data_IF_608893997552
#
_entry.id   IF_608893997552
#
_cell.length_a   1.000
_cell.length_b   1.000
_cell.length_c   1.000
_cell.angle_alpha   90.00
_cell.angle_beta   90.00
_cell.angle_gamma   90.00
#
_symmetry.space_group_name_H-M   'P 1'
#
loop_
_entity.id
_entity.type
_entity.pdbx_description
1 polymer ?
#
# COMPACT_ATOMS: atom_id res chain seq x y z
N UNK A 1 -5.18 37.39 10.45
CA UNK A 1 -5.32 37.01 9.09
C UNK A 1 -5.42 36.08 9.12
N UNK A 2 -7.01 35.56 9.01
CA UNK A 2 -7.27 34.18 9.18
C UNK A 2 -7.14 33.57 7.70
N UNK A 3 -6.61 32.16 8.35
CA UNK A 3 -6.16 31.17 7.08
C UNK A 3 -7.66 30.72 6.60
N UNK A 4 -8.57 31.07 5.30
CA UNK A 4 -9.65 30.43 5.04
C UNK A 4 -9.60 29.52 4.64
N UNK A 5 -10.77 28.71 4.56
CA UNK A 5 -11.14 27.02 4.73
C UNK A 5 -10.08 26.96 3.17
N UNK A 6 -10.15 27.41 2.19
CA UNK A 6 -9.30 27.32 0.94
C UNK A 6 -8.15 26.83 1.20
N UNK A 7 -7.24 27.66 1.59
CA UNK A 7 -5.64 28.19 1.82
C UNK A 7 -5.79 26.92 3.22
N UNK A 8 -6.66 26.40 3.95
CA UNK A 8 -6.17 24.69 4.46
C UNK A 8 -6.14 23.76 3.32
N UNK A 9 -6.64 23.62 2.61
CA UNK A 9 -7.61 22.68 1.83
C UNK A 9 -6.59 22.76 0.54
N UNK A 10 -6.00 23.83 0.43
CA UNK A 10 -4.50 24.22 -0.61
C UNK A 10 -3.50 25.00 0.02
N UNK A 11 -2.35 24.74 -0.73
CA UNK A 11 -1.53 25.21 -0.79
C UNK A 11 -1.20 26.57 -1.09
N UNK A 12 -0.48 27.73 -0.25
CA UNK A 12 0.03 29.29 -0.50
C UNK A 12 1.62 29.16 -1.36
N UNK A 13 1.12 29.54 -2.51
CA UNK A 13 2.56 29.85 -3.38
C UNK A 13 2.50 31.49 -3.69
N UNK A 14 3.68 32.32 -3.33
CA UNK A 14 3.16 33.41 -3.87
C UNK A 14 1.95 34.39 -3.60
N UNK A 15 1.04 34.13 -2.87
CA UNK A 15 -0.06 34.82 -2.41
C UNK A 15 -1.03 34.17 -3.15
N UNK A 16 -1.06 33.38 -3.71
CA UNK A 16 -2.29 32.61 -4.22
C UNK A 16 -2.03 31.21 -3.84
N UNK A 17 -3.98 30.84 -4.08
CA UNK A 17 -4.45 29.23 -3.43
C UNK A 17 -3.66 28.69 -4.46
N UNK A 18 -2.88 27.44 -4.83
CA UNK A 18 -2.32 26.49 -5.38
C UNK A 18 -2.63 25.11 -4.78
N UNK A 19 -3.13 24.31 -5.84
CA UNK A 19 -3.75 22.82 -5.68
C UNK A 19 -2.00 22.42 -5.23
N UNK A 20 -1.60 21.74 -4.47
CA UNK A 20 -0.39 21.33 -4.17
C UNK A 20 -0.50 19.48 -4.21
N UNK A 21 0.69 18.89 -4.56
CA UNK A 21 0.59 17.25 -4.33
C UNK A 21 -0.29 16.73 -3.29
N UNK A 22 0.24 17.48 -2.13
CA UNK A 22 -1.00 16.59 -1.13
C UNK A 22 -2.74 16.93 -1.31
N UNK A 23 -2.89 18.01 -1.72
CA UNK A 23 -4.07 17.84 -2.11
C UNK A 23 -4.92 17.39 -3.43
N UNK A 24 -4.16 17.23 -4.79
CA UNK A 24 -4.03 16.04 -5.08
C UNK A 24 -4.20 14.75 -5.15
N UNK A 25 -3.83 14.34 -3.86
CA UNK A 25 -3.71 13.42 -3.36
C UNK A 25 -5.02 12.83 -2.38
N UNK A 26 -5.20 13.69 -1.42
CA UNK A 26 -6.63 13.86 -0.67
C UNK A 26 -7.49 13.63 -1.97
N UNK A 27 -7.64 14.39 -3.14
CA UNK A 27 -8.97 13.69 -3.63
C UNK A 27 -9.22 12.59 -4.66
N UNK A 28 -7.75 11.53 -4.41
CA UNK A 28 -7.71 10.61 -5.28
C UNK A 28 -7.89 9.88 -3.89
N UNK A 29 -8.59 8.33 -4.83
CA UNK A 29 -8.43 7.07 -4.21
C UNK A 29 -7.17 6.42 -4.79
N UNK A 30 -6.38 6.05 -3.93
CA UNK A 30 -4.52 5.25 -4.16
C UNK A 30 -5.18 3.91 -4.88
N UNK A 31 -6.43 2.99 -4.47
CA UNK A 31 -6.83 2.46 -5.37
C UNK A 31 -7.55 2.02 -6.73
N UNK A 32 -7.91 3.00 -6.97
CA UNK A 32 -8.87 3.01 -7.77
C UNK A 32 -7.88 2.90 -8.99
N UNK A 33 -8.56 1.62 -9.97
CA UNK A 33 -7.65 1.43 -11.36
C UNK A 33 -7.00 2.42 -12.01
N UNK A 34 -6.06 2.26 -12.61
CA UNK A 34 -5.15 2.85 -13.50
C UNK A 34 -4.31 1.99 -13.48
N UNK A 35 -3.92 2.43 -15.31
CA UNK A 35 -2.59 1.68 -15.53
C UNK A 35 -1.42 1.93 -15.21
N UNK A 36 -0.44 1.15 -15.45
CA UNK A 36 1.01 1.24 -14.93
C UNK A 36 1.49 2.84 -14.64
N UNK A 37 1.39 3.32 -15.69
CA UNK A 37 1.69 5.04 -15.82
C UNK A 37 1.21 5.53 -14.87
N UNK A 38 0.26 5.99 -14.64
CA UNK A 38 -0.91 6.90 -13.81
C UNK A 38 -0.43 6.11 -12.34
N UNK A 39 -0.33 4.74 -11.61
CA UNK A 39 0.23 4.12 -10.68
C UNK A 39 1.40 5.15 -10.38
N UNK A 40 2.46 5.11 -11.64
CA UNK A 40 3.53 4.70 -11.19
C UNK A 40 3.52 6.79 -10.71
N UNK A 41 3.33 7.79 -11.82
CA UNK A 41 3.02 8.87 -11.10
C UNK A 41 2.13 9.12 -9.91
N UNK A 42 1.20 8.62 -9.44
CA UNK A 42 0.82 8.39 -8.45
C UNK A 42 1.45 7.89 -7.10
N UNK A 43 2.76 7.10 -7.56
CA UNK A 43 3.57 6.28 -6.28
C UNK A 43 4.87 7.61 -6.63
N UNK A 44 4.59 8.20 -7.68
CA UNK A 44 5.69 9.74 -7.35
C UNK A 44 5.32 11.20 -7.33
N UNK A 45 4.47 11.20 -6.63
CA UNK A 45 3.65 12.19 -6.23
C UNK A 45 4.33 12.30 -4.56
N UNK A 46 4.91 13.90 -4.80
CA UNK A 46 5.94 14.16 -3.41
C UNK A 46 5.52 14.24 -2.08
N UNK A 47 4.19 14.03 -1.81
CA UNK A 47 3.40 14.02 -0.63
C UNK A 47 2.70 12.55 -0.52
N UNK A 48 3.22 11.23 -1.63
CA UNK A 48 2.77 9.98 -0.71
C UNK A 48 3.55 9.54 0.35
N UNK A 49 4.85 9.38 0.32
CA UNK A 49 5.83 9.09 1.01
C UNK A 49 5.13 9.56 2.61
N UNK A 50 5.39 11.10 2.77
CA UNK A 50 4.71 11.69 4.16
C UNK A 50 3.30 11.06 4.78
N UNK A 51 2.72 11.25 3.69
CA UNK A 51 1.46 10.31 4.06
C UNK A 51 1.03 9.20 3.96
N UNK A 52 1.65 8.31 3.46
CA UNK A 52 1.61 6.43 3.82
C UNK A 52 2.63 6.20 5.36
N UNK A 53 3.31 7.47 5.48
CA UNK A 53 3.84 6.99 6.70
C UNK A 53 3.51 7.27 8.29
N UNK A 54 2.61 8.89 7.63
CA UNK A 54 1.47 9.07 8.77
C UNK A 54 0.31 8.30 8.90
N UNK A 55 -0.47 7.29 7.47
CA UNK A 55 -1.05 6.79 8.01
C UNK A 55 -0.84 5.43 8.64
N UNK A 56 0.76 4.47 8.42
CA UNK A 56 0.97 3.37 9.00
C UNK A 56 1.28 4.14 10.47
N UNK A 57 1.59 4.84 10.95
CA UNK A 57 1.62 5.54 12.30
C UNK A 57 0.67 5.24 12.60
N UNK A 58 -0.51 5.88 12.47
CA UNK A 58 -1.99 6.17 12.56
C UNK A 58 -2.43 4.80 13.13
N UNK A 59 -2.43 3.83 12.40
CA UNK A 59 -2.33 2.06 12.08
C UNK A 59 -1.90 1.51 13.15
N UNK A 60 -0.44 1.94 13.85
CA UNK A 60 0.35 1.33 14.88
C UNK A 60 -0.06 1.85 16.11
N UNK A 61 -0.48 2.99 15.88
CA UNK A 61 -0.76 3.27 17.72
C UNK A 61 -2.57 3.31 17.35
N UNK A 62 -3.30 2.74 16.72
CA UNK A 62 -4.90 2.62 16.53
C UNK A 62 -5.46 3.80 16.57
N UNK A 63 -5.62 4.66 15.94
CA UNK A 63 -5.98 6.07 15.67
C UNK A 63 -7.75 5.90 15.57
N UNK A 64 -7.72 5.24 14.81
CA UNK A 64 -9.09 4.85 14.40
C UNK A 64 -10.38 4.52 15.45
N UNK A 65 -11.35 5.21 15.36
CA UNK A 65 -12.67 5.19 15.95
C UNK A 65 -13.80 5.31 15.10
N UNK A 66 -15.23 5.13 15.58
CA UNK A 66 -16.14 4.92 14.84
C UNK A 66 -17.26 4.45 15.82
N UNK A 67 -18.22 4.49 15.53
CA UNK A 67 -19.81 4.14 16.16
C UNK A 67 -19.77 2.72 15.88
N UNK A 68 -19.52 1.93 14.84
CA UNK A 68 -19.45 0.50 14.66
C UNK A 68 -18.09 -0.35 14.13
N UNK A 69 -18.32 -1.55 13.39
CA UNK A 69 -16.95 -2.28 13.52
C UNK A 69 -16.81 -2.10 11.41
N UNK A 70 -17.46 -1.59 11.00
CA UNK A 70 -17.47 -1.06 9.19
C UNK A 70 -16.97 -0.05 9.52
N UNK A 71 -17.07 1.41 10.12
CA UNK A 71 -16.81 2.48 9.87
C UNK A 71 -15.09 2.69 9.91
N UNK A 72 -14.69 1.85 11.43
CA UNK A 72 -13.66 1.84 11.61
C UNK A 72 -12.61 0.43 10.73
N UNK A 73 -13.18 -0.13 9.95
CA UNK A 73 -12.52 -1.58 9.36
C UNK A 73 -12.08 -0.24 7.79
N UNK A 74 -13.31 1.07 7.62
CA UNK A 74 -13.35 1.49 5.89
C UNK A 74 -12.34 2.51 6.49
N UNK A 75 -11.86 3.17 7.78
CA UNK A 75 -10.58 4.20 8.08
C UNK A 75 -9.42 3.59 8.36
N UNK A 76 -9.29 1.98 8.51
CA UNK A 76 -8.05 1.30 8.64
C UNK A 76 -7.93 0.89 7.62
N UNK A 77 -8.38 0.38 6.21
CA UNK A 77 -8.42 0.10 4.82
C UNK A 77 -7.96 1.41 4.15
N UNK A 78 -8.80 2.58 4.45
CA UNK A 78 -8.26 3.74 3.93
C UNK A 78 -7.03 3.82 4.32
N UNK A 79 -6.34 4.41 5.63
CA UNK A 79 -5.41 4.37 5.70
C UNK A 79 -4.15 2.99 5.02
N UNK A 80 -4.76 1.68 5.64
CA UNK A 80 -3.67 0.88 5.01
C UNK A 80 -3.59 0.96 3.49
N UNK A 81 -4.55 1.54 2.57
CA UNK A 81 -4.41 1.75 0.90
C UNK A 81 -3.12 2.61 0.48
N UNK A 82 -2.86 3.01 1.05
CA UNK A 82 -1.27 3.72 1.12
C UNK A 82 -0.12 2.94 1.47
N UNK A 83 0.04 1.69 1.64
CA UNK A 83 0.71 1.05 2.32
C UNK A 83 0.76 -0.04 0.89
N UNK A 84 -0.77 -0.22 0.70
CA UNK A 84 -0.42 -1.02 -1.01
C UNK A 84 -0.42 -0.50 -2.44
N UNK A 85 -1.03 0.43 -2.61
CA UNK A 85 -0.98 1.28 -3.66
C UNK A 85 0.45 1.47 -4.44
N UNK A 86 1.40 1.40 -4.30
CA UNK A 86 2.76 1.53 -4.85
C UNK A 86 3.21 -0.34 -4.48
N UNK A 87 2.55 -0.78 -3.89
CA UNK A 87 2.83 -2.33 -4.35
C UNK A 87 3.20 -2.63 -5.81
N UNK A 88 4.67 -2.96 -6.15
CA UNK A 88 5.12 -3.72 -7.78
C UNK A 88 5.14 -5.03 -7.51
N UNK A 89 5.09 -5.40 -8.59
CA UNK A 89 5.48 -6.60 -8.68
C UNK A 89 6.34 -7.38 -9.75
N UNK A 90 6.98 -6.02 -10.73
CA UNK A 90 7.74 -5.65 -11.61
C UNK A 90 8.24 -4.48 -11.42
N UNK A 91 9.53 -4.49 -12.51
CA UNK A 91 9.88 -3.30 -12.72
C UNK A 91 9.05 -2.21 -13.30
N UNK A 92 8.15 -1.24 -12.61
CA UNK A 92 7.04 -0.44 -12.94
C UNK A 92 5.80 -0.87 -13.27
N UNK A 93 5.83 -2.23 -12.52
CA UNK A 93 4.32 -2.92 -13.05
C UNK A 93 3.65 -3.28 -11.41
N UNK A 94 2.63 -2.83 -11.36
CA UNK A 94 2.07 -2.63 -10.06
C UNK A 94 0.57 -3.30 -10.32
N UNK A 95 0.78 -3.69 -8.26
CA UNK A 95 -0.17 -4.67 -7.93
C UNK A 95 -1.67 -4.33 -8.39
N UNK A 96 -2.00 -2.91 -8.13
CA UNK A 96 -3.47 -2.26 -7.94
C UNK A 96 -3.87 -2.28 -9.73
N UNK A 97 -2.92 -1.56 -11.08
CA UNK A 97 -3.21 -1.96 -11.77
C UNK A 97 -3.55 -3.46 -12.36
N UNK A 98 -2.88 -4.31 -11.88
CA UNK A 98 -3.01 -5.96 -12.02
C UNK A 98 -4.19 -6.28 -11.69
N UNK A 99 -4.29 -5.95 -10.19
CA UNK A 99 -5.79 -6.50 -9.78
C UNK A 99 -7.03 -5.93 -10.73
N UNK A 100 -6.95 -4.87 -11.14
CA UNK A 100 -8.09 -4.19 -11.74
C UNK A 100 -8.15 -4.25 -12.93
N UNK A 101 -6.90 -4.87 -13.63
CA UNK A 101 -7.20 -5.57 -15.17
C UNK A 101 -7.34 -7.16 -15.50
N UNK A 102 -7.07 -7.82 -14.11
CA UNK A 102 -7.63 -9.09 -13.73
C UNK A 102 -8.84 -9.67 -13.47
N UNK A 103 -9.25 -8.63 -12.52
CA UNK A 103 -10.81 -8.37 -12.40
C UNK A 103 -11.82 -8.46 -13.42
N UNK A 104 -11.55 -6.97 -14.27
CA UNK A 104 -12.07 -6.51 -15.22
C UNK A 104 -12.26 -7.98 -16.56
N UNK A 105 -11.13 -8.84 -16.34
CA UNK A 105 -10.62 -9.34 -17.66
C UNK A 105 -11.56 -10.75 -17.26
N UNK A 106 -11.54 -11.00 -15.96
CA UNK A 106 -12.62 -12.66 -15.41
C UNK A 106 -13.68 -12.32 -15.98
N UNK A 107 -14.49 -11.08 -16.11
CA UNK A 107 -15.85 -11.04 -16.42
C UNK A 107 -16.99 -11.77 -15.88
N UNK A 108 -18.06 -12.15 -15.79
CA UNK A 108 -19.41 -12.54 -14.98
C UNK A 108 -19.03 -13.68 -14.87
N UNK A 109 -17.76 -14.85 -15.38
CA UNK A 109 -18.21 -16.10 -15.22
C UNK A 109 -16.64 -16.18 -15.33
N UNK A 110 -16.40 -16.61 -13.96
CA UNK A 110 -14.77 -16.81 -13.68
C UNK A 110 -14.24 -17.98 -13.01
N UNK A 111 -13.29 -18.44 -12.65
CA UNK A 111 -12.80 -19.93 -12.27
C UNK A 111 -11.86 -18.82 -11.05
N UNK A 112 -12.53 -18.68 -9.44
CA UNK A 112 -11.71 -17.57 -8.68
C UNK A 112 -10.21 -18.72 -8.60
N UNK A 113 -9.89 -19.51 -8.63
CA UNK A 113 -8.04 -19.98 -8.31
C UNK A 113 -7.52 -19.38 -9.86
N UNK A 114 -8.28 -19.97 -10.88
CA UNK A 114 -7.60 -20.06 -11.94
C UNK A 114 -7.37 -18.58 -12.91
N UNK A 115 -8.23 -17.88 -12.63
CA UNK A 115 -8.32 -16.03 -13.74
C UNK A 115 -8.13 -15.26 -12.84
N UNK A 116 -8.70 -15.62 -11.52
CA UNK A 116 -8.25 -14.38 -10.22
C UNK A 116 -6.58 -14.50 -9.39
N UNK A 117 -6.55 -15.75 -8.60
CA UNK A 117 -5.83 -15.88 -7.94
C UNK A 117 -4.49 -16.12 -8.14
N UNK A 118 -4.17 -16.62 -9.45
CA UNK A 118 -3.33 -17.54 -9.89
C UNK A 118 -2.70 -16.18 -11.20
N UNK A 119 -3.58 -15.34 -11.63
CA UNK A 119 -2.45 -14.28 -12.54
C UNK A 119 -1.94 -13.10 -11.45
N UNK A 120 -2.83 -13.25 -10.44
CA UNK A 120 -2.20 -12.18 -9.29
C UNK A 120 -0.76 -12.38 -8.81
N UNK A 121 -0.59 -13.96 -8.21
CA UNK A 121 0.02 -14.39 -7.34
C UNK A 121 0.64 -13.87 -6.37
N UNK A 122 1.55 -13.08 -6.39
CA UNK A 122 2.27 -11.99 -5.44
C UNK A 122 1.74 -10.81 -5.01
N UNK A 123 1.01 -10.25 -5.43
CA UNK A 123 -0.08 -9.26 -5.58
C UNK A 123 -1.53 -9.41 -4.96
N UNK A 124 -1.90 -10.88 -5.14
CA UNK A 124 -2.90 -11.71 -4.56
C UNK A 124 -2.59 -11.84 -2.61
N UNK A 125 -0.99 -12.20 -2.55
CA UNK A 125 -0.50 -12.07 -1.22
C UNK A 125 -0.47 -10.37 -0.31
N UNK A 126 -0.27 -9.79 -1.26
CA UNK A 126 -0.19 -8.55 -0.69
C UNK A 126 -1.80 -7.74 -0.09
N UNK A 127 -2.84 -8.15 -1.08
CA UNK A 127 -4.27 -8.28 -1.03
C UNK A 127 -4.25 -8.67 0.04
N UNK A 128 -4.34 -9.67 0.09
CA UNK A 128 -4.79 -10.47 1.75
C UNK A 128 -4.17 -9.89 2.60
N UNK A 129 -3.06 -9.78 3.01
CA UNK A 129 -1.99 -8.79 4.40
C UNK A 129 -3.28 -7.30 3.96
N UNK A 130 -3.19 -6.76 2.91
CA UNK A 130 -4.09 -5.13 3.01
C UNK A 130 -5.53 -5.81 3.63
N UNK A 131 -6.60 -6.70 3.27
CA UNK A 131 -7.25 -7.39 3.88
C UNK A 131 -7.42 -7.35 5.35
N UNK A 132 -6.30 -7.71 5.95
CA UNK A 132 -6.27 -7.94 7.61
C UNK A 132 -6.58 -6.75 8.43
N UNK A 133 -6.91 -5.41 7.61
CA UNK A 133 -7.16 -4.14 8.34
C UNK A 133 -8.62 -4.02 8.13
N UNK A 134 -9.56 -4.61 7.30
CA UNK A 134 -10.73 -4.60 7.00
C UNK A 134 -11.75 -5.26 8.29
N UNK A 135 -12.59 -5.72 8.05
CA UNK A 135 -13.46 -6.91 9.65
C UNK A 135 -13.15 -8.11 9.59
N UNK A 136 -13.56 -8.63 10.46
CA UNK A 136 -13.36 -9.97 10.62
C UNK A 136 -13.54 -10.94 10.01
N UNK A 137 -15.22 -10.52 9.12
CA UNK A 137 -15.62 -11.07 7.63
C UNK A 137 -14.73 -11.11 6.66
N UNK A 138 -13.84 -9.72 6.15
CA UNK A 138 -12.79 -9.55 5.20
C UNK A 138 -12.09 -11.06 5.56
N UNK A 139 -11.19 -10.72 6.52
CA UNK A 139 -10.34 -12.01 7.17
C UNK A 139 -10.84 -12.92 6.80
N UNK A 140 -11.57 -13.55 7.22
CA UNK A 140 -12.26 -15.09 6.99
C UNK A 140 -12.20 -15.50 5.21
N UNK A 141 -12.63 -14.65 4.65
CA UNK A 141 -12.84 -14.64 3.28
C UNK A 141 -11.37 -14.36 2.49
N UNK A 142 -10.91 -13.53 2.94
CA UNK A 142 -9.35 -14.02 2.00
C UNK A 142 -8.95 -15.68 2.48
N UNK A 143 -8.92 -15.87 4.23
CA UNK A 143 -8.63 -17.19 4.16
C UNK A 143 -9.02 -17.98 3.96
N UNK A 144 -9.68 -18.21 3.62
CA UNK A 144 -11.19 -19.41 2.56
C UNK A 144 -10.60 -18.79 1.34
N UNK A 145 -10.03 -18.34 0.53
CA UNK A 145 -9.81 -17.99 -0.84
C UNK A 145 -8.48 -18.44 -0.94
N UNK A 146 -7.26 -18.38 0.18
CA UNK A 146 -6.00 -19.07 0.20
C UNK A 146 -5.81 -20.05 0.38
N UNK A 147 -6.97 -20.85 1.11
CA UNK A 147 -7.04 -22.20 1.20
C UNK A 147 -7.84 -22.77 0.08
N UNK A 148 -8.48 -22.34 -0.59
CA UNK A 148 -9.46 -23.12 -1.86
C UNK A 148 -8.53 -23.08 -2.81
N UNK A 149 -7.74 -22.34 -2.86
CA UNK A 149 -6.75 -22.09 -4.13
C UNK A 149 -4.71 -22.21 -3.80
N UNK A 150 -5.01 -22.82 -2.74
CA UNK A 150 -3.25 -22.76 -2.57
C UNK A 150 -2.55 -23.88 -3.10
N UNK A 151 -3.33 -24.79 -4.22
CA UNK A 151 -2.53 -25.37 -5.28
C UNK A 151 -2.12 -24.39 -6.68
N UNK A 152 -2.61 -23.43 -6.50
CA UNK A 152 -2.04 -22.72 -8.12
C UNK A 152 -1.40 -21.17 -7.20
N UNK A 153 -1.38 -21.20 -6.09
CA UNK A 153 -0.26 -20.55 -5.49
C UNK A 153 0.79 -21.09 -5.60
N UNK A 154 1.76 -21.33 -6.38
CA UNK A 154 3.00 -22.20 -6.20
C UNK A 154 4.47 -20.93 -5.96
N UNK A 155 4.33 -19.97 -5.19
CA UNK A 155 5.21 -19.28 -5.30
C UNK A 155 5.03 -18.06 -3.77
N UNK A 156 6.04 -18.43 -2.70
CA UNK A 156 6.11 -17.54 -2.15
C UNK A 156 6.84 -16.30 -2.09
N UNK A 157 6.36 -15.36 -3.31
CA UNK A 157 7.41 -14.68 -3.80
C UNK A 157 7.51 -13.40 -2.84
N UNK A 158 8.93 -13.04 -3.11
CA UNK A 158 9.54 -11.81 -2.40
C UNK A 158 8.60 -10.85 -2.96
N UNK A 159 7.49 -9.96 -2.08
CA UNK A 159 6.80 -9.18 -2.94
C UNK A 159 8.24 -7.88 -3.06
N UNK A 160 7.91 -7.31 -4.77
CA UNK A 160 8.93 -6.28 -5.11
C UNK A 160 8.89 -5.34 -4.76
N UNK A 161 9.97 -3.88 -4.07
CA UNK A 161 10.06 -2.91 -3.70
C UNK A 161 9.09 -2.56 -3.49
N UNK A 162 8.16 -1.87 -2.47
CA UNK A 162 7.93 -1.01 -1.96
C UNK A 162 8.27 0.17 -1.22
N UNK A 163 8.64 0.89 -1.64
CA UNK A 163 9.51 1.97 -0.40
C UNK A 163 8.61 2.20 0.80
N UNK A 164 7.09 2.73 0.22
CA UNK A 164 6.58 3.35 1.64
C UNK A 164 5.70 1.90 1.81
N UNK A 165 5.94 0.36 2.31
CA UNK A 165 5.70 -0.40 3.00
C UNK A 165 6.15 0.23 4.41
N UNK A 166 5.71 -0.15 5.31
CA UNK A 166 5.93 -0.18 6.69
C UNK A 166 5.13 -1.30 7.68
N UNK A 167 5.91 -1.66 8.60
CA UNK A 167 5.31 -2.82 9.54
C UNK A 167 3.57 -2.06 10.01
N UNK A 168 2.93 -2.66 10.36
CA UNK A 168 2.22 -2.26 10.82
C UNK A 168 1.66 -3.19 11.91
N UNK A 169 1.25 -3.53 13.37
CA UNK A 169 0.89 -4.37 13.94
C UNK A 169 0.96 -5.34 13.92
N UNK A 170 2.86 -5.71 13.57
CA UNK A 170 3.16 -7.30 12.64
C UNK A 170 2.67 -7.77 11.34
N UNK A 171 1.91 -6.73 10.90
CA UNK A 171 1.20 -6.72 9.50
C UNK A 171 2.67 -6.06 8.69
N UNK A 172 3.09 -6.78 7.57
CA UNK A 172 3.96 -6.19 6.55
C UNK A 172 2.67 -6.57 5.52
N UNK A 173 1.78 -5.46 4.69
CA UNK A 173 0.89 -5.70 3.35
C UNK A 173 2.29 -6.11 2.28
N UNK A 174 3.54 -5.41 2.23
CA UNK A 174 4.34 -6.19 1.78
C UNK A 174 5.75 -5.20 2.01
N UNK A 175 6.94 -6.59 1.69
CA UNK A 175 8.54 -6.31 2.40
C UNK A 175 9.03 -6.96 1.44
N UNK A 176 10.19 -6.41 1.00
CA UNK A 176 11.50 -7.23 0.17
C UNK A 176 11.69 -8.66 0.78
N UNK A 177 11.47 -9.58 -0.05
CA UNK A 177 12.27 -11.11 0.43
C UNK A 177 13.20 -11.27 0.27
N UNK A 178 14.32 -9.91 0.19
CA UNK A 178 15.82 -10.44 -0.25
C UNK A 178 16.11 -10.08 0.91
N UNK A 179 16.75 -11.32 1.75
CA UNK A 179 17.89 -11.07 3.02
C UNK A 179 18.35 -9.60 2.60
N UNK A 180 18.06 -8.94 4.00
CA UNK A 180 18.97 -7.62 4.57
C UNK A 180 20.24 -8.43 4.35
N UNK A 181 20.89 -7.93 3.07
CA UNK A 181 22.53 -8.29 2.88
C UNK A 181 22.61 -7.42 4.17
N UNK A 182 23.54 -7.20 5.07
CA UNK A 182 24.17 -6.96 6.46
C UNK A 182 25.62 -6.32 5.45
N UNK A 183 25.30 -5.43 4.74
CA UNK A 183 26.49 -4.94 3.85
C UNK A 183 26.46 -3.54 3.69
N UNK A 184 25.25 -2.74 4.65
CA UNK A 184 25.56 -1.42 4.61
C UNK A 184 25.16 -0.97 6.64
N UNK A 185 25.91 -2.23 6.93
CA UNK A 185 26.06 -1.91 8.66
C UNK A 185 27.48 -1.50 8.91
N UNK A 186 28.26 -1.74 8.05
CA UNK A 186 29.78 -1.55 8.08
C UNK A 186 30.92 -1.08 7.61
N UNK A 187 30.37 0.32 7.51
CA UNK A 187 30.83 1.30 7.04
C UNK A 187 30.83 2.61 7.87
N UNK A 188 30.35 2.17 9.53
CA UNK A 188 30.05 3.28 10.27
C UNK A 188 31.27 2.94 11.70
N UNK A 189 31.72 1.53 11.88
CA UNK A 189 32.81 1.08 12.60
C UNK A 189 34.26 1.36 12.20
N UNK A 190 34.86 1.52 11.16
CA UNK A 190 36.35 2.44 11.09
C UNK A 190 36.51 3.73 11.09
N UNK A 191 36.09 4.41 12.23
CA UNK A 191 36.67 5.51 12.55
C UNK A 191 36.92 6.11 14.41
N UNK A 192 37.14 4.35 14.68
CA UNK A 192 37.48 4.15 15.97
C UNK A 192 38.61 3.02 16.20
N UNK A 193 39.77 3.19 15.32
CA UNK A 193 41.04 2.54 15.57
C UNK A 193 42.23 3.34 15.21
N UNK A 194 42.05 4.72 15.47
CA UNK A 194 43.83 5.30 15.00
C UNK A 194 43.59 6.26 16.16
N UNK A 195 43.44 6.04 18.10
CA UNK A 195 44.29 6.67 18.73
C UNK A 195 44.87 5.09 19.68
N UNK A 196 46.09 4.73 19.75
CA UNK A 196 46.60 4.54 20.96
C UNK A 196 48.11 3.80 20.30
#
# INVERSE_FOLDING_TARGET
MAINGDQLANGIVGGHVVESDCTKLRTLNVLDHRDDDGQHLLCGNSCFNATAATYAAMLNNDCFHGDDEYEVANQRLYAASFQFACQAYAASKYCVSLLGDTVASAGGSYDLCKDIVKPLECCYESYRRYMLFGTNTSVAEMNYISKKCGDVVTNACPCHLNLYATNVSNTYVCSYGGRATVSMLLLLTLCWLQVE
#
